data_IF_375468869266
#
_entry.id   IF_375468869266
#
_cell.length_a   1.000
_cell.length_b   1.000
_cell.length_c   1.000
_cell.angle_alpha   90.00
_cell.angle_beta   90.00
_cell.angle_gamma   90.00
#
_symmetry.space_group_name_H-M   'P 1'
#
loop_
_entity.id
_entity.type
_entity.pdbx_description
1 polymer ?
#
# COMPACT_ATOMS: atom_id res chain seq x y z
N UNK A 1 -7.02 -8.59 -26.93
CA UNK A 1 -6.55 -8.63 -25.96
C UNK A 1 -5.69 -7.16 -25.78
N UNK A 2 -6.40 -6.33 -25.20
CA UNK A 2 -5.50 -5.07 -24.96
C UNK A 2 -3.94 -4.95 -25.48
N UNK A 3 -3.24 -4.84 -26.16
CA UNK A 3 -1.77 -4.65 -26.05
C UNK A 3 -1.25 -3.95 -24.82
N UNK A 4 -0.27 -4.29 -23.71
CA UNK A 4 0.11 -3.68 -22.73
C UNK A 4 0.53 -2.49 -22.88
N UNK A 5 0.15 -1.01 -22.47
CA UNK A 5 0.38 0.32 -22.69
C UNK A 5 2.28 0.08 -21.82
N UNK A 6 3.06 0.87 -22.97
CA UNK A 6 4.50 0.83 -22.70
C UNK A 6 4.58 1.20 -21.27
N UNK A 7 3.75 1.70 -20.66
CA UNK A 7 3.94 2.39 -19.23
C UNK A 7 3.44 1.43 -18.50
N UNK A 8 2.84 0.37 -18.17
CA UNK A 8 2.01 -0.61 -17.73
C UNK A 8 2.96 -1.40 -16.24
N UNK A 9 2.95 -1.33 -15.51
CA UNK A 9 3.89 -1.79 -14.16
C UNK A 9 3.12 -2.66 -13.71
N UNK A 10 2.93 -4.22 -14.18
CA UNK A 10 1.87 -5.43 -13.67
C UNK A 10 2.50 -5.40 -12.43
N UNK A 11 1.35 -5.68 -11.38
CA UNK A 11 1.62 -6.46 -10.04
C UNK A 11 1.10 -7.18 -9.83
N UNK A 12 1.79 -8.21 -9.38
CA UNK A 12 0.47 -9.59 -8.51
C UNK A 12 -0.43 -9.23 -7.24
N UNK A 13 -1.12 -10.07 -7.21
CA UNK A 13 -2.17 -9.98 -6.26
C UNK A 13 -0.78 -10.05 -4.40
N UNK A 14 -0.23 -11.03 -5.01
CA UNK A 14 1.00 -11.97 -3.70
C UNK A 14 1.48 -10.45 -3.45
N UNK A 15 2.44 -10.12 -4.45
CA UNK A 15 3.74 -9.15 -4.09
C UNK A 15 2.79 -8.39 -3.64
N UNK A 16 1.33 -7.45 -3.97
CA UNK A 16 1.21 -6.40 -3.56
C UNK A 16 0.64 -6.64 -2.34
N UNK A 17 0.14 -7.56 -1.47
CA UNK A 17 -0.13 -7.51 -0.53
C UNK A 17 0.69 -7.92 0.41
N UNK A 18 2.11 -8.50 0.35
CA UNK A 18 3.57 -8.51 0.72
C UNK A 18 4.10 -7.25 1.21
N UNK A 19 4.04 -6.41 -0.09
CA UNK A 19 4.63 -4.49 0.04
C UNK A 19 3.40 -3.79 1.03
N UNK A 20 2.43 -3.93 1.10
CA UNK A 20 1.54 -3.83 1.92
C UNK A 20 2.22 -4.00 3.13
N UNK A 21 1.80 -5.00 3.78
CA UNK A 21 2.23 -5.49 5.11
C UNK A 21 3.97 -5.09 5.97
N UNK A 22 4.66 -5.21 4.42
CA UNK A 22 5.97 -4.70 5.23
C UNK A 22 5.81 -2.84 4.97
N UNK A 23 4.89 -2.63 4.76
CA UNK A 23 4.68 -0.47 4.81
C UNK A 23 4.43 -0.53 6.50
N UNK A 24 2.95 -1.68 6.46
CA UNK A 24 2.26 -1.57 7.59
C UNK A 24 3.41 -1.84 9.01
N UNK A 25 3.95 -3.01 8.73
CA UNK A 25 4.93 -2.79 10.25
C UNK A 25 6.24 -1.84 10.10
N UNK A 26 6.42 -1.07 9.16
CA UNK A 26 7.71 0.05 9.20
C UNK A 26 6.75 1.48 9.49
N UNK A 27 5.22 1.46 9.36
CA UNK A 27 4.89 2.89 10.10
C UNK A 27 4.45 2.34 11.65
N UNK A 28 4.44 0.89 11.87
CA UNK A 28 4.18 0.29 13.41
C UNK A 28 5.61 0.90 13.92
N UNK A 29 6.73 0.96 13.37
CA UNK A 29 7.91 0.99 14.51
C UNK A 29 8.51 2.52 14.34
N UNK A 30 7.72 3.49 13.25
CA UNK A 30 8.10 4.86 13.26
C UNK A 30 7.03 5.06 14.35
N UNK A 31 5.93 4.43 14.72
CA UNK A 31 4.76 5.07 15.66
C UNK A 31 5.31 4.98 17.21
N UNK A 32 6.24 3.82 17.39
CA UNK A 32 6.95 3.44 18.47
C UNK A 32 8.25 4.63 18.73
N UNK A 33 8.69 4.78 17.62
CA UNK A 33 9.95 5.67 17.50
C UNK A 33 9.37 7.10 17.77
N UNK A 34 8.66 7.61 17.22
CA UNK A 34 7.99 9.11 16.90
C UNK A 34 6.90 9.37 17.22
N UNK A 35 6.22 8.59 18.37
CA UNK A 35 4.55 8.67 18.37
C UNK A 35 3.33 8.50 17.74
N UNK A 36 2.16 8.44 18.24
CA UNK A 36 1.39 8.11 17.34
C UNK A 36 0.85 8.34 16.32
N UNK A 37 0.30 7.85 14.97
CA UNK A 37 -0.26 8.69 14.02
C UNK A 37 -1.70 8.99 14.51
N UNK A 38 -2.33 10.14 13.73
CA UNK A 38 -3.55 10.46 14.38
C UNK A 38 -4.47 10.28 13.27
N UNK A 39 -4.63 9.58 12.10
CA UNK A 39 -5.14 9.16 11.13
C UNK A 39 -4.85 8.42 10.31
N UNK A 40 -4.96 7.61 9.16
CA UNK A 40 -4.49 7.33 8.01
C UNK A 40 -5.53 7.67 6.70
N UNK A 41 -5.27 8.30 6.01
CA UNK A 41 -6.24 8.80 4.68
C UNK A 41 -5.83 8.35 3.40
N UNK A 42 -7.25 7.48 2.98
CA UNK A 42 -6.65 6.88 1.50
C UNK A 42 -7.97 7.88 0.60
N UNK A 43 -6.93 7.55 -0.69
CA UNK A 43 -7.50 8.51 -1.76
C UNK A 43 -8.55 7.42 -2.20
N UNK A 44 -9.55 7.34 -2.40
CA UNK A 44 -10.46 6.86 -3.14
C UNK A 44 -10.36 6.31 -4.34
N UNK A 45 -11.24 4.57 -4.67
CA UNK A 45 -10.75 3.71 -5.85
C UNK A 45 -9.95 3.07 -5.62
N UNK A 46 -8.38 3.58 -6.27
CA UNK A 46 -7.28 2.86 -5.92
C UNK A 46 -6.89 2.71 -4.30
N UNK A 47 -6.86 3.69 -3.69
CA UNK A 47 -6.41 3.82 -2.53
C UNK A 47 -7.09 2.98 -1.25
N UNK A 48 -8.31 2.46 -1.61
CA UNK A 48 -8.93 1.95 -0.54
C UNK A 48 -8.48 0.17 -0.01
N UNK A 49 -7.68 -0.29 -1.24
CA UNK A 49 -7.31 -1.58 -0.69
C UNK A 49 -5.91 -1.84 -0.40
N UNK A 50 -4.79 -1.01 -0.27
CA UNK A 50 -3.58 -0.79 0.52
C UNK A 50 -3.94 -0.49 1.80
N UNK A 51 -4.65 0.99 1.93
CA UNK A 51 -5.30 0.88 2.93
C UNK A 51 -6.27 0.49 3.86
N UNK A 52 -6.89 -0.80 3.72
CA UNK A 52 -7.28 -1.75 4.63
C UNK A 52 -6.67 -3.10 4.70
N UNK A 53 -5.33 -3.27 4.31
CA UNK A 53 -3.87 -4.26 4.42
C UNK A 53 -3.16 -4.04 5.12
#
# INVERSE_FOLDING_TARGET
>A
MSNPSPKAFPVSWDQFHRDCKALAWRLSGLMDARGEFKAVVAITRGGLVPAAI
#
